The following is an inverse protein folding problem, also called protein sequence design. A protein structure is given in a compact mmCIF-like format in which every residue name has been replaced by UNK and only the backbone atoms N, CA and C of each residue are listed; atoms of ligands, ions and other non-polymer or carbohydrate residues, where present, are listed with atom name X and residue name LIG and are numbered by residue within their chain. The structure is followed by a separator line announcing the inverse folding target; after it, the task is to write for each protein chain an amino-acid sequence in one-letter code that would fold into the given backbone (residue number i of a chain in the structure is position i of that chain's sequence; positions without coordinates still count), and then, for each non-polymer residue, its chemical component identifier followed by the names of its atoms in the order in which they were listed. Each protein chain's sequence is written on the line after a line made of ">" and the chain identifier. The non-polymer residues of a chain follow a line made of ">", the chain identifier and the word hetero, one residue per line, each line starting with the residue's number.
data_IF_095098077055
#
_entry.id   IF_095098077055
#
_cell.length_a   1.000
_cell.length_b   1.000
_cell.length_c   1.000
_cell.angle_alpha   90.00
_cell.angle_beta   90.00
_cell.angle_gamma   90.00
#
_symmetry.space_group_name_H-M   'P 1'
#
loop_
_entity.id
_entity.type
_entity.pdbx_description
1 polymer ?
#
# COMPACT_ATOMS: atom_id res chain seq x y z
N UNK A 1 -24.11 -50.81 -16.48
CA UNK A 1 -25.60 -50.52 -15.48
C UNK A 1 -24.05 -49.93 -14.54
N UNK A 2 -23.28 -50.95 -13.63
CA UNK A 2 -22.35 -50.89 -12.87
C UNK A 2 -21.20 -49.87 -13.33
N UNK A 3 -21.01 -49.87 -15.15
CA UNK A 3 -19.26 -49.10 -15.32
C UNK A 3 -20.11 -48.03 -15.53
N UNK A 4 -21.06 -47.39 -15.82
CA UNK A 4 -21.75 -46.11 -15.52
C UNK A 4 -21.99 -45.39 -14.40
N UNK A 5 -22.41 -45.92 -13.17
CA UNK A 5 -22.17 -45.67 -11.86
C UNK A 5 -20.66 -45.07 -11.30
N UNK A 6 -19.67 -46.14 -11.37
CA UNK A 6 -18.41 -45.38 -11.52
C UNK A 6 -18.06 -44.58 -12.03
N UNK A 7 -18.16 -44.06 -13.28
CA UNK A 7 -17.96 -42.65 -14.13
C UNK A 7 -18.31 -41.97 -13.62
N UNK A 8 -19.92 -41.99 -13.04
CA UNK A 8 -20.57 -41.25 -12.62
C UNK A 8 -19.98 -40.78 -10.88
N UNK A 9 -19.83 -41.63 -10.30
CA UNK A 9 -18.98 -41.69 -8.98
C UNK A 9 -17.61 -40.92 -8.96
N UNK A 10 -16.80 -41.58 -9.95
CA UNK A 10 -15.38 -40.49 -10.03
C UNK A 10 -15.42 -39.15 -10.60
N UNK A 11 -16.63 -39.02 -11.17
CA UNK A 11 -16.58 -37.32 -11.97
C UNK A 11 -17.15 -36.36 -10.65
N UNK A 12 -18.02 -36.77 -9.50
CA UNK A 12 -18.48 -36.34 -8.12
C UNK A 12 -17.46 -36.08 -7.47
N UNK A 13 -16.86 -37.19 -7.50
CA UNK A 13 -15.28 -36.78 -6.24
C UNK A 13 -14.40 -36.00 -6.58
N UNK A 14 -14.20 -35.63 -8.20
CA UNK A 14 -13.05 -35.01 -8.67
C UNK A 14 -14.11 -33.29 -8.97
N UNK A 15 -15.23 -33.19 -8.69
CA UNK A 15 -16.01 -32.10 -8.71
C UNK A 15 -16.42 -31.35 -7.40
N UNK A 16 -15.70 -31.54 -5.84
CA UNK A 16 -15.65 -31.06 -4.94
C UNK A 16 -14.62 -30.31 -4.19
N UNK A 17 -13.60 -30.63 -5.14
CA UNK A 17 -12.57 -29.23 -4.52
C UNK A 17 -12.52 -27.97 -5.16
N UNK A 18 -13.91 -27.51 -5.48
CA UNK A 18 -13.21 -25.78 -4.80
C UNK A 18 -13.32 -25.19 -4.14
N UNK A 19 -11.89 -25.09 -3.42
CA UNK A 19 -12.42 -24.49 -2.04
C UNK A 19 -12.10 -22.78 -2.91
N UNK A 20 -13.34 -22.11 -2.36
CA UNK A 20 -13.25 -20.54 -2.26
C UNK A 20 -12.64 -20.23 -1.10
N UNK A 21 -11.56 -19.46 -1.43
CA UNK A 21 -10.81 -19.19 -0.49
C UNK A 21 -11.35 -17.69 -1.01
N UNK A 22 -12.21 -17.42 0.98
CA UNK A 22 -12.59 -16.03 0.88
C UNK A 22 -11.19 -15.02 1.08
N UNK A 23 -11.18 -14.17 0.72
CA UNK A 23 -10.34 -13.37 1.15
C UNK A 23 -10.77 -12.59 2.62
N UNK A 24 -9.54 -12.28 3.26
CA UNK A 24 -10.22 -11.32 4.35
C UNK A 24 -10.13 -9.81 3.52
N UNK A 25 -11.13 -9.06 3.24
CA UNK A 25 -10.74 -7.75 3.17
C UNK A 25 -10.61 -6.79 3.94
N UNK A 26 -9.28 -6.34 4.22
CA UNK A 26 -8.41 -4.98 4.97
C UNK A 26 -9.43 -3.65 4.76
N UNK A 27 -10.14 -3.06 5.94
CA UNK A 27 -10.37 -2.11 5.74
C UNK A 27 -9.57 -0.87 5.56
N UNK A 28 -9.71 0.38 4.47
CA UNK A 28 -9.11 1.43 4.30
C UNK A 28 -8.75 1.97 5.40
N UNK A 29 -7.49 2.99 5.22
CA UNK A 29 -6.82 3.42 6.43
C UNK A 29 -7.56 5.03 6.59
N UNK A 30 -7.90 5.47 5.28
CA UNK A 30 -9.05 6.72 5.42
C UNK A 30 -9.50 6.72 3.66
N UNK A 31 -10.96 7.18 3.71
CA UNK A 31 -11.55 7.51 2.34
C UNK A 31 -11.16 8.16 1.41
N UNK A 32 -9.70 9.30 1.91
CA UNK A 32 -9.55 10.58 1.25
C UNK A 32 -7.97 10.46 1.31
N UNK A 33 -7.42 11.23 0.39
CA UNK A 33 -5.70 11.27 0.62
C UNK A 33 -5.79 12.92 -0.20
N UNK A 34 -4.44 13.17 0.17
CA UNK A 34 -3.55 14.37 -0.60
C UNK A 34 -2.67 14.11 -1.27
N UNK A 35 -2.69 13.86 -2.74
CA UNK A 35 -1.42 14.12 -3.30
C UNK A 35 -0.87 14.95 -4.20
N UNK A 36 0.59 15.32 -4.75
CA UNK A 36 0.95 16.22 -5.63
C UNK A 36 0.00 16.52 -7.00
N UNK A 37 -0.39 15.52 -7.25
CA UNK A 37 -0.91 15.64 -8.55
C UNK A 37 -2.29 14.15 -8.75
N UNK A 38 -2.89 14.17 -9.88
CA UNK A 38 -4.09 13.29 -9.65
C UNK A 38 -3.77 11.65 -9.71
N UNK A 39 -2.76 11.87 -10.18
CA UNK A 39 -2.25 10.53 -10.34
C UNK A 39 -1.66 9.82 -9.24
N UNK A 40 -0.89 10.55 -8.16
CA UNK A 40 -0.13 10.54 -6.71
C UNK A 40 1.31 9.80 -7.22
N UNK A 41 1.61 9.92 -8.37
CA UNK A 41 2.66 9.85 -9.53
C UNK A 41 4.11 10.46 -8.97
N UNK A 42 3.97 12.09 -8.64
CA UNK A 42 4.89 12.70 -7.95
C UNK A 42 5.01 12.66 -6.05
N UNK A 43 6.12 12.60 -5.78
CA UNK A 43 6.27 12.70 -4.59
C UNK A 43 5.92 14.24 -4.06
N UNK A 44 5.15 14.37 -2.86
CA UNK A 44 5.22 15.76 -2.33
C UNK A 44 6.44 16.30 -1.53
N UNK A 45 6.82 15.72 -0.95
CA UNK A 45 7.88 16.42 -0.31
C UNK A 45 9.00 14.82 0.51
N UNK A 46 10.60 15.13 0.88
CA UNK A 46 11.39 14.41 1.87
C UNK A 46 11.04 14.81 3.05
N UNK A 47 11.18 13.32 3.59
CA UNK A 47 10.93 13.73 5.20
C UNK A 47 11.83 12.95 5.79
N UNK A 48 12.52 13.17 7.22
CA UNK A 48 13.55 12.48 7.54
C UNK A 48 12.93 11.73 9.39
N UNK A 49 13.58 10.41 9.79
CA UNK A 49 12.40 9.92 10.69
C UNK A 49 13.27 10.41 11.76
N UNK A 50 12.68 11.01 12.78
CA UNK A 50 12.68 11.04 13.85
C UNK A 50 12.73 10.29 15.12
N UNK A 51 12.14 9.41 15.08
CA UNK A 51 12.16 7.88 15.95
C UNK A 51 11.65 6.37 14.76
N UNK A 52 12.17 5.41 15.34
CA UNK A 52 11.97 4.13 14.65
C UNK A 52 10.30 4.00 14.90
N UNK A 53 10.12 3.40 14.11
CA UNK A 53 8.56 2.65 14.15
C UNK A 53 8.78 0.97 12.90
N UNK A 54 8.47 0.11 14.03
CA UNK A 54 7.55 -0.99 13.46
C UNK A 54 6.77 -1.40 12.68
N UNK A 55 6.61 -1.87 11.95
CA UNK A 55 5.35 -2.16 10.72
C UNK A 55 4.07 -3.33 11.61
N UNK A 56 3.02 -2.51 12.09
CA UNK A 56 2.16 -3.54 12.62
C UNK A 56 1.18 -4.77 11.79
N UNK A 57 1.19 -4.14 10.63
CA UNK A 57 0.47 -5.23 9.17
C UNK A 57 1.60 -4.92 7.86
N UNK A 58 1.45 -5.41 7.07
CA UNK A 58 2.12 -5.53 5.67
C UNK A 58 1.50 -3.82 4.74
N UNK A 59 0.85 -3.45 5.81
CA UNK A 59 0.69 -2.01 4.85
C UNK A 59 1.29 -0.73 4.84
N UNK A 60 1.74 -1.45 6.07
CA UNK A 60 2.96 0.02 7.14
C UNK A 60 4.40 -0.63 6.85
N UNK A 61 5.39 -0.02 6.54
CA UNK A 61 7.01 -0.05 6.76
C UNK A 61 7.71 0.18 7.81
N UNK A 62 8.69 -0.24 7.94
CA UNK A 62 9.47 -0.32 9.39
C UNK A 62 10.36 0.81 9.05
N UNK A 63 10.37 1.93 9.92
CA UNK A 63 11.36 2.92 9.70
C UNK A 63 12.33 3.35 11.22
N UNK A 64 13.70 3.65 10.59
CA UNK A 64 14.65 3.82 11.76
C UNK A 64 14.92 5.22 11.43
N UNK A 65 15.26 5.93 12.88
CA UNK A 65 15.56 7.04 13.25
C UNK A 65 16.82 7.99 11.75
N UNK A 66 16.64 8.87 11.67
CA UNK A 66 17.64 9.07 10.62
C UNK A 66 17.41 8.50 8.98
N UNK A 67 16.67 7.66 8.87
CA UNK A 67 16.40 7.71 7.58
C UNK A 67 15.68 8.61 6.52
N UNK A 68 15.87 8.85 5.61
CA UNK A 68 15.18 9.65 4.61
C UNK A 68 14.00 8.67 3.86
N UNK A 69 12.54 9.48 3.52
CA UNK A 69 11.36 8.84 3.38
C UNK A 69 11.05 9.85 2.47
N UNK A 70 10.68 9.38 1.20
CA UNK A 70 9.91 10.06 -0.13
C UNK A 70 8.38 9.88 0.71
N UNK A 71 7.45 11.19 0.44
CA UNK A 71 6.37 11.31 0.60
C UNK A 71 5.99 11.33 -0.74
N UNK A 72 4.72 10.37 -0.50
CA UNK A 72 3.69 10.79 -2.22
C UNK A 72 2.57 10.77 -1.63
N UNK A 73 1.78 10.21 -0.84
CA UNK A 73 0.28 10.89 -0.40
C UNK A 73 0.30 10.72 1.25
N UNK A 74 -0.91 11.98 1.64
CA UNK A 74 -0.78 12.18 3.06
C UNK A 74 -2.41 12.12 3.40
N UNK A 75 -2.82 11.05 4.01
CA UNK A 75 -4.27 10.24 4.54
C UNK A 75 -4.33 11.48 5.15
N UNK A 76 -6.27 11.79 4.84
CA UNK A 76 -6.91 13.09 5.76
C UNK A 76 -7.47 11.86 6.56
N UNK A 77 -7.04 11.76 7.72
CA UNK A 77 -7.68 11.23 8.99
C UNK A 77 -9.25 11.01 9.21
N UNK A 78 -10.19 9.97 9.55
CA UNK A 78 -11.16 10.37 9.94
C UNK A 78 -11.49 10.63 11.41
N UNK A 79 -12.36 10.76 11.90
CA UNK A 79 -12.64 11.22 13.04
C UNK A 79 -12.17 10.17 14.25
N UNK A 80 -11.20 10.11 14.71
CA UNK A 80 -10.78 9.13 16.12
C UNK A 80 -9.76 8.70 15.38
N UNK A 81 -8.85 8.35 13.96
CA UNK A 81 -8.28 7.95 13.08
C UNK A 81 -6.66 8.41 13.09
N UNK A 82 -5.52 7.86 13.45
CA UNK A 82 -4.34 8.22 13.17
C UNK A 82 -4.46 9.45 12.22
N UNK A 83 -3.30 9.73 11.84
CA UNK A 83 -2.37 10.81 10.80
C UNK A 83 -1.40 9.45 10.26
N UNK A 84 -1.49 9.00 8.77
CA UNK A 84 -1.03 8.33 8.41
C UNK A 84 -0.61 8.95 6.98
N UNK A 85 0.73 8.96 6.50
CA UNK A 85 1.26 9.04 4.69
C UNK A 85 2.12 7.84 4.67
N UNK A 86 1.51 7.88 2.93
CA UNK A 86 2.34 6.81 2.58
C UNK A 86 3.72 7.45 1.69
N UNK A 87 4.81 6.60 1.77
CA UNK A 87 6.10 6.99 1.39
C UNK A 87 7.04 5.58 1.09
N UNK A 88 7.86 5.64 0.48
CA UNK A 88 9.18 4.81 0.03
C UNK A 88 10.56 5.49 0.94
N UNK A 89 11.03 4.38 1.97
CA UNK A 89 12.32 4.51 2.33
C UNK A 89 13.71 4.86 1.56
N UNK A 90 14.25 5.94 1.51
CA UNK A 90 15.20 6.42 0.64
C UNK A 90 16.59 5.10 0.73
N UNK A 91 17.18 4.38 0.02
CA UNK A 91 18.08 3.50 -0.46
C UNK A 91 19.54 3.84 -1.09
N UNK A 92 20.56 4.25 0.06
CA UNK A 92 21.90 4.62 -0.34
C UNK A 92 22.76 3.56 -1.40
N UNK A 93 22.21 2.48 -1.31
CA UNK A 93 23.11 1.23 -2.28
C UNK A 93 22.07 1.11 -3.32
N UNK A 94 21.12 1.34 -4.02
CA UNK A 94 20.02 1.04 -5.02
C UNK A 94 19.17 2.41 -5.41
N UNK A 95 20.16 3.40 -5.60
CA UNK A 95 19.63 4.41 -6.21
C UNK A 95 18.28 4.38 -7.47
N UNK A 96 18.75 3.48 -7.98
CA UNK A 96 17.80 2.95 -9.21
C UNK A 96 16.54 2.29 -8.60
N UNK A 97 16.58 1.43 -7.51
CA UNK A 97 15.42 0.55 -7.15
C UNK A 97 14.76 1.72 -6.00
N UNK A 98 13.20 1.47 -6.57
CA UNK A 98 12.24 1.60 -5.44
C UNK A 98 12.55 0.96 -4.39
N UNK A 99 12.50 1.93 -2.90
CA UNK A 99 12.48 1.42 -1.66
C UNK A 99 10.84 0.93 -1.60
N UNK A 100 11.08 -0.13 -0.24
CA UNK A 100 10.10 -0.35 0.69
C UNK A 100 9.00 0.13 0.46
N UNK A 101 7.70 0.41 0.11
CA UNK A 101 6.76 1.28 0.06
C UNK A 101 5.54 0.77 0.83
N UNK A 102 4.78 1.80 1.96
CA UNK A 102 3.69 1.50 2.98
C UNK A 102 3.61 2.54 3.40
N UNK A 103 2.65 2.57 4.83
CA UNK A 103 2.03 3.40 5.20
C UNK A 103 3.16 3.87 6.75
N UNK A 104 2.63 5.34 7.04
CA UNK A 104 3.57 5.22 8.31
C UNK A 104 3.00 6.38 9.22
N UNK A 105 2.89 6.55 10.40
CA UNK A 105 2.42 7.80 11.19
C UNK A 105 3.56 8.85 11.01
N UNK A 106 2.23 9.97 10.49
CA UNK A 106 3.07 10.94 10.25
C UNK A 106 3.99 12.10 11.63
N UNK A 107 3.67 11.61 12.50
CA UNK A 107 4.34 12.27 13.83
C UNK A 107 5.34 11.54 13.93
N UNK A 108 5.65 10.83 13.11
CA UNK A 108 7.72 10.17 13.93
C UNK A 108 8.64 10.60 12.78
N UNK A 109 8.41 11.93 11.67
CA UNK A 109 8.99 12.36 10.72
C UNK A 109 8.93 13.38 10.80
N UNK A 110 10.12 14.41 10.17
CA UNK A 110 10.51 15.73 9.49
C UNK A 110 10.10 15.91 8.51
N UNK A 111 9.23 16.70 7.38
CA UNK A 111 9.76 17.23 6.13
C UNK A 111 10.55 18.06 6.35
N UNK A 112 11.93 17.72 5.40
CA UNK A 112 13.21 18.43 5.09
C UNK A 112 13.07 18.87 3.88
N UNK A 113 12.26 18.61 2.76
CA UNK A 113 12.42 19.37 1.63
C UNK A 113 10.86 18.90 1.17
N UNK A 114 10.51 20.07 0.35
CA UNK A 114 8.86 19.91 -0.47
C UNK A 114 9.49 19.94 -1.61
N UNK A 115 8.72 19.19 -3.09
CA UNK A 115 9.10 19.09 -4.13
C UNK A 115 7.55 19.64 -4.56
N UNK A 116 6.50 19.19 -4.00
CA UNK A 116 5.01 19.75 -4.36
C UNK A 116 3.98 19.97 -3.65
N UNK A 117 3.57 20.93 -3.43
CA UNK A 117 2.39 20.69 -2.85
C UNK A 117 1.41 20.02 -2.74
N UNK A 118 1.16 18.61 -1.54
CA UNK A 118 -0.15 17.50 -1.75
C UNK A 118 -1.33 18.37 -1.43
N UNK A 119 -1.87 19.34 -2.37
CA UNK A 119 -3.44 19.69 -2.13
C UNK A 119 -4.19 19.03 -2.90
N UNK A 120 -3.93 18.36 -3.97
CA UNK A 120 -4.93 17.48 -4.82
C UNK A 120 -5.43 16.15 -3.54
N UNK A 121 -6.78 16.19 -3.27
CA UNK A 121 -7.70 15.61 -2.53
C UNK A 121 -8.11 15.14 -3.36
N UNK A 122 -7.53 13.55 -3.52
CA UNK A 122 -8.41 11.83 -4.17
C UNK A 122 -9.37 11.27 -2.94
N UNK A 123 -9.98 10.00 -3.89
CA UNK A 123 -10.69 9.07 -3.24
C UNK A 123 -9.20 8.00 -3.00
N UNK A 124 -9.64 7.14 -1.73
CA UNK A 124 -8.29 6.56 -1.37
C UNK A 124 -9.38 5.25 -2.38
N UNK A 125 -8.61 4.00 -2.97
CA UNK A 125 -8.78 2.77 -3.30
C UNK A 125 -8.72 2.19 -2.84
N UNK A 126 -9.35 0.82 -2.08
CA UNK A 126 -8.97 -0.74 -1.73
C UNK A 126 -7.78 -0.80 -2.00
N UNK A 127 -7.22 -0.71 -2.66
CA UNK A 127 -6.21 -1.05 -3.36
C UNK A 127 -4.93 0.05 -3.48
N UNK A 128 -4.94 0.69 -2.16
CA UNK A 128 -3.89 1.93 -1.79
C UNK A 128 -2.50 1.68 -2.25
N UNK A 129 -2.03 0.43 -2.06
CA UNK A 129 -1.07 -0.18 -2.64
C UNK A 129 -0.38 -0.44 -4.00
N UNK A 130 -1.44 -0.39 -4.77
CA UNK A 130 -1.31 -0.94 -5.99
C UNK A 130 -1.70 0.91 -6.76
N UNK A 131 -2.10 1.80 -6.20
CA UNK A 131 -1.94 3.58 -6.79
C UNK A 131 -0.71 3.33 -7.71
N UNK A 132 0.53 2.66 -7.03
CA UNK A 132 1.79 2.39 -7.69
C UNK A 132 1.89 1.61 -8.69
N UNK A 133 0.82 0.69 -8.92
CA UNK A 133 0.65 -0.11 -10.04
C UNK A 133 0.29 0.82 -11.22
N UNK A 134 -0.24 1.74 -11.32
CA UNK A 134 -0.35 2.66 -12.29
C UNK A 134 0.95 3.40 -12.92
N UNK A 135 2.42 2.64 -12.12
CA UNK A 135 3.36 3.02 -12.13
C UNK A 135 4.09 1.72 -12.69
N UNK A 136 3.82 0.75 -12.40
CA UNK A 136 4.40 -0.52 -12.62
C UNK A 136 3.96 -1.32 -14.22
N UNK A 137 2.08 -0.67 -14.04
CA UNK A 137 1.09 -1.53 -15.25
C UNK A 137 1.38 -0.81 -16.22
N UNK A 138 2.53 -0.90 -16.89
CA UNK A 138 3.08 -1.01 -18.71
C UNK A 138 3.38 -1.82 -18.65
N UNK A 139 4.21 -3.33 -18.00
CA UNK A 139 4.58 -4.15 -17.83
C UNK A 139 3.80 -5.38 -17.73
N UNK A 140 2.59 -5.77 -17.81
CA UNK A 140 1.82 -6.98 -18.28
C UNK A 140 0.81 -6.99 -19.33
#
# INVERSE_FOLDING_TARGET
>A
MAQLLHFVFLISVLGSMHHTVNGIVMEKLANKKLCADEDCAYAISLAKAEDDYIAVDCRFINIRRGQLIYVYSKLLPEEGAGEFWFGSVYSDRFVDQMGVLGYFPSNLVKETHVFKKGKTEIMTTVSSVLDIDNIIGSFV
#
